data_IF_979802082845
#
_entry.id   IF_979802082845
#
_cell.length_a   1.000
_cell.length_b   1.000
_cell.length_c   1.000
_cell.angle_alpha   90.00
_cell.angle_beta   90.00
_cell.angle_gamma   90.00
#
_symmetry.space_group_name_H-M   'P 1'
#
loop_
_entity.id
_entity.type
_entity.pdbx_description
1 polymer ?
#
# COMPACT_ATOMS: atom_id res chain seq x y z
N UNK A 1 9.66 35.43 -12.78
CA UNK A 1 9.58 34.57 -12.89
C UNK A 1 9.47 33.39 -11.67
N UNK A 2 8.61 32.87 -11.64
CA UNK A 2 8.76 31.78 -9.95
C UNK A 2 7.40 30.75 -10.51
N UNK A 3 7.63 29.44 -11.05
CA UNK A 3 6.86 28.52 -11.08
C UNK A 3 6.62 27.50 -11.89
N UNK A 4 7.87 27.38 -12.67
CA UNK A 4 8.28 25.79 -13.61
C UNK A 4 9.59 25.17 -12.90
N UNK A 5 9.40 24.78 -11.70
CA UNK A 5 9.90 23.63 -10.75
C UNK A 5 8.89 22.96 -10.37
N UNK A 6 7.44 22.78 -10.91
CA UNK A 6 6.51 21.98 -10.79
C UNK A 6 7.21 20.50 -10.92
N UNK A 7 7.88 19.90 -9.35
CA UNK A 7 8.17 18.66 -9.59
C UNK A 7 8.21 17.96 -10.33
N UNK A 8 9.27 17.67 -11.45
CA UNK A 8 9.98 16.82 -12.16
C UNK A 8 9.73 15.48 -11.74
N UNK A 9 10.22 15.31 -9.95
CA UNK A 9 10.33 14.27 -8.80
C UNK A 9 8.67 14.04 -9.04
N UNK A 10 7.37 14.94 -8.99
CA UNK A 10 5.91 14.42 -8.59
C UNK A 10 6.04 13.78 -9.98
N UNK A 11 6.29 14.00 -11.25
CA UNK A 11 5.58 13.20 -12.50
C UNK A 11 6.44 11.91 -12.69
N UNK A 12 8.14 11.60 -11.68
CA UNK A 12 8.41 10.80 -12.13
C UNK A 12 8.01 9.89 -11.11
N UNK A 13 7.63 10.05 -9.84
CA UNK A 13 6.87 9.12 -8.66
C UNK A 13 5.14 9.02 -9.28
N UNK A 14 4.88 9.36 -9.77
CA UNK A 14 3.37 9.27 -10.68
C UNK A 14 3.38 7.87 -11.73
N UNK A 15 4.56 8.54 -12.51
CA UNK A 15 4.56 7.29 -13.43
C UNK A 15 5.22 6.36 -12.70
N UNK A 16 6.32 5.42 -12.07
CA UNK A 16 6.61 4.69 -11.36
C UNK A 16 5.66 4.30 -10.88
N UNK A 17 4.76 4.92 -9.83
CA UNK A 17 3.40 4.33 -9.18
C UNK A 17 2.61 3.42 -10.12
N UNK A 18 2.12 4.61 -11.51
CA UNK A 18 1.27 3.35 -12.21
C UNK A 18 1.87 2.28 -12.87
N UNK A 19 3.22 2.27 -13.15
CA UNK A 19 4.05 1.47 -13.75
C UNK A 19 4.23 0.27 -12.33
N UNK A 20 4.24 0.41 -11.49
CA UNK A 20 4.44 -0.36 -9.73
C UNK A 20 2.35 -1.37 -10.34
N UNK A 21 1.65 -0.93 -10.64
CA UNK A 21 0.28 -0.91 -10.40
C UNK A 21 -0.09 -1.70 -11.78
N UNK A 22 0.42 -1.29 -12.76
CA UNK A 22 0.26 -1.97 -13.86
C UNK A 22 1.14 -3.43 -13.26
N UNK A 23 1.90 -3.49 -13.37
CA UNK A 23 2.99 -4.79 -12.86
C UNK A 23 2.07 -5.41 -12.01
N UNK A 24 1.75 -4.97 -10.97
CA UNK A 24 0.66 -5.54 -10.18
C UNK A 24 -0.68 -5.90 -10.36
N UNK A 25 -0.93 -5.72 -12.03
CA UNK A 25 -2.31 -6.11 -12.14
C UNK A 25 -3.22 -5.85 -11.67
N UNK A 26 -3.17 -4.26 -11.25
CA UNK A 26 -4.35 -3.45 -10.90
C UNK A 26 -4.90 -2.47 -11.28
N UNK A 27 -6.19 -2.67 -11.41
CA UNK A 27 -7.02 -2.19 -12.13
C UNK A 27 -6.93 -0.03 -12.34
N UNK A 28 -7.07 0.68 -13.66
CA UNK A 28 -6.09 1.72 -13.02
C UNK A 28 -7.46 2.89 -12.39
N UNK A 29 -8.56 2.22 -12.17
CA UNK A 29 -9.68 3.19 -11.47
C UNK A 29 -8.95 2.89 -10.04
N UNK A 30 -8.33 1.44 -9.68
CA UNK A 30 -8.21 0.96 -8.26
C UNK A 30 -7.15 2.23 -8.18
N UNK A 31 -5.99 2.36 -9.17
CA UNK A 31 -4.83 2.99 -8.77
C UNK A 31 -5.23 4.52 -8.35
N UNK A 32 -5.96 4.69 -9.37
CA UNK A 32 -6.42 7.03 -9.38
C UNK A 32 -7.21 7.08 -8.01
N UNK A 33 -7.48 6.30 -7.50
CA UNK A 33 -8.37 6.47 -6.11
C UNK A 33 -7.05 6.21 -5.25
N UNK A 34 -6.65 5.40 -5.25
CA UNK A 34 -5.62 5.41 -4.28
C UNK A 34 -4.14 6.70 -4.31
N UNK A 35 -3.89 6.84 -5.50
CA UNK A 35 -3.25 8.06 -5.65
C UNK A 35 -3.48 9.08 -5.55
N UNK A 36 -5.01 9.46 -5.46
CA UNK A 36 -5.81 10.49 -4.80
C UNK A 36 -5.80 10.69 -3.33
N UNK A 37 -5.86 9.33 -2.68
CA UNK A 37 -5.49 9.49 -1.51
C UNK A 37 -4.37 9.41 -0.84
N UNK A 38 -3.36 9.26 -1.32
CA UNK A 38 -1.68 9.35 -1.46
C UNK A 38 -1.54 10.86 -1.19
N UNK A 39 -1.81 11.60 -2.45
CA UNK A 39 -1.98 13.04 -2.85
C UNK A 39 -2.65 14.14 -1.80
N UNK A 40 -3.69 13.22 -1.37
CA UNK A 40 -4.02 14.42 0.34
C UNK A 40 -3.42 14.27 1.28
N UNK A 41 -2.42 12.89 1.99
CA UNK A 41 -2.27 12.43 2.71
C UNK A 41 -0.23 12.92 2.86
N UNK A 42 0.41 13.81 2.66
CA UNK A 42 1.79 14.44 2.54
C UNK A 42 2.39 13.25 3.47
N UNK A 43 2.26 12.57 4.15
CA UNK A 43 3.00 11.72 5.40
C UNK A 43 3.08 10.31 4.72
N UNK A 44 2.08 9.54 3.44
CA UNK A 44 1.97 8.75 2.91
C UNK A 44 2.29 8.90 1.52
N UNK A 45 2.74 9.99 1.10
CA UNK A 45 3.21 10.23 -0.23
C UNK A 45 5.41 10.24 0.08
N UNK A 46 5.48 10.60 1.07
CA UNK A 46 6.67 10.92 1.80
C UNK A 46 7.10 9.04 1.68
N UNK A 47 6.36 8.36 2.28
CA UNK A 47 6.42 7.16 2.54
C UNK A 47 6.48 6.60 0.76
N UNK A 48 5.75 6.85 -0.26
CA UNK A 48 5.98 6.33 -0.80
C UNK A 48 6.89 6.20 -2.06
N UNK A 49 7.66 7.87 -2.15
CA UNK A 49 8.90 8.43 -2.37
C UNK A 49 9.91 7.28 -2.42
N UNK A 50 9.92 7.05 -0.84
CA UNK A 50 10.97 6.23 0.12
C UNK A 50 10.86 4.99 -0.92
N UNK A 51 9.68 4.14 -0.85
CA UNK A 51 9.45 2.49 -1.53
C UNK A 51 9.98 2.67 -2.92
N UNK A 52 9.83 3.61 -3.71
CA UNK A 52 9.64 3.58 -5.21
C UNK A 52 11.29 3.96 -5.44
N UNK A 53 12.58 4.41 -4.11
CA UNK A 53 13.54 4.95 -4.81
C UNK A 53 14.37 3.22 -3.93
N UNK A 54 14.08 2.83 -3.09
CA UNK A 54 14.29 1.64 -1.70
C UNK A 54 13.78 0.39 -2.45
N UNK A 55 12.91 0.30 -2.73
CA UNK A 55 11.84 -0.93 -2.52
C UNK A 55 11.64 -1.31 -1.50
N UNK A 56 11.48 -0.48 -0.16
CA UNK A 56 11.43 -0.92 1.24
C UNK A 56 10.45 0.65 1.71
N UNK A 57 10.00 0.00 2.90
CA UNK A 57 8.82 0.81 3.62
C UNK A 57 10.60 1.51 4.16
N UNK A 58 10.17 2.88 4.97
CA UNK A 58 10.58 3.69 5.76
C UNK A 58 10.37 3.20 6.80
N UNK A 59 8.90 3.12 7.20
CA UNK A 59 8.51 2.82 9.02
C UNK A 59 8.09 3.96 9.38
N UNK A 60 8.18 5.45 9.06
CA UNK A 60 7.92 6.36 9.90
C UNK A 60 6.65 6.49 10.66
N UNK A 61 5.59 6.41 8.84
CA UNK A 61 4.14 6.44 9.17
C UNK A 61 3.63 5.24 10.08
N UNK A 62 2.94 5.93 11.28
CA UNK A 62 2.45 4.92 12.37
C UNK A 62 0.64 5.36 12.58
N UNK A 63 -0.03 4.49 12.10
CA UNK A 63 -1.78 4.93 12.08
C UNK A 63 -2.46 3.41 12.81
N UNK A 64 -3.28 3.89 14.47
CA UNK A 64 -3.82 3.28 14.73
C UNK A 64 -2.74 2.18 15.42
N UNK A 65 -1.07 2.18 15.75
CA UNK A 65 -0.47 1.62 16.08
C UNK A 65 0.11 0.63 14.70
N UNK A 66 -0.03 0.49 13.82
CA UNK A 66 0.50 -0.10 12.48
C UNK A 66 1.02 0.48 11.62
N UNK A 67 2.03 0.15 11.43
CA UNK A 67 3.33 0.51 10.19
C UNK A 67 2.97 0.08 8.92
N UNK A 68 3.48 0.06 7.67
CA UNK A 68 3.10 -0.07 6.46
C UNK A 68 3.89 -1.38 6.51
N UNK A 69 4.96 -1.56 6.53
CA UNK A 69 5.70 -2.89 7.10
C UNK A 69 4.53 -3.98 7.59
N UNK A 70 4.02 -3.80 9.04
CA UNK A 70 3.13 -4.17 9.58
C UNK A 70 1.91 -5.20 8.23
N UNK A 71 1.40 -3.80 7.86
CA UNK A 71 0.14 -3.50 7.24
C UNK A 71 0.78 -4.74 5.81
N UNK A 72 1.58 -4.94 5.41
CA UNK A 72 2.41 -5.53 4.36
C UNK A 72 2.55 -7.27 4.63
N UNK A 73 3.15 -7.38 5.76
CA UNK A 73 3.29 -8.70 6.80
C UNK A 73 1.71 -9.37 7.05
N UNK A 74 0.57 -8.51 7.11
CA UNK A 74 -0.81 -9.02 7.42
C UNK A 74 -1.25 -9.35 5.94
N UNK A 75 -0.99 -8.43 4.66
CA UNK A 75 -1.27 -8.82 3.66
C UNK A 75 -0.37 -10.41 2.99
N UNK A 76 0.88 -10.08 3.03
CA UNK A 76 0.89 -11.62 2.67
C UNK A 76 0.31 -12.94 3.31
N UNK A 77 0.35 -12.73 4.82
CA UNK A 77 0.07 -13.60 5.77
C UNK A 77 -1.97 -13.78 5.23
N UNK A 78 -2.65 -13.06 4.73
CA UNK A 78 -3.50 -13.25 4.24
C UNK A 78 -3.50 -13.98 2.90
N UNK A 79 -2.41 -13.39 1.90
CA UNK A 79 -2.46 -14.03 0.81
C UNK A 79 -1.69 -15.33 0.70
N UNK A 80 -1.08 -15.94 1.75
CA UNK A 80 -0.26 -17.01 1.83
C UNK A 80 -1.93 -18.26 2.77
N UNK A 81 -2.78 -17.69 3.72
CA UNK A 81 -3.97 -18.66 3.74
C UNK A 81 -4.86 -18.42 2.74
N UNK A 82 -5.22 -17.81 1.95
CA UNK A 82 -6.17 -17.93 0.80
C UNK A 82 -5.59 -18.59 -0.67
N UNK A 83 -3.76 -19.11 -0.55
CA UNK A 83 -2.85 -19.93 -1.14
C UNK A 83 -2.59 -20.89 -0.31
N UNK A 84 -3.54 -21.84 0.25
CA UNK A 84 -2.68 -22.90 0.99
C UNK A 84 -2.25 -24.09 -0.43
N UNK A 85 -1.64 -23.54 -1.49
CA UNK A 85 -0.85 -24.24 -2.03
C UNK A 85 0.67 -24.15 -1.47
N UNK A 86 0.87 -24.59 -0.22
CA UNK A 86 2.07 -24.87 0.83
C UNK A 86 4.09 -24.79 -0.25
N UNK A 87 3.85 -23.55 -1.45
CA UNK A 87 4.93 -23.22 -2.13
C UNK A 87 4.86 -21.85 -2.60
N UNK A 88 5.48 -21.11 -1.75
CA UNK A 88 6.08 -19.66 -2.78
C UNK A 88 6.30 -19.81 -3.74
N UNK A 89 5.14 -19.63 -4.53
CA UNK A 89 5.02 -20.20 -5.75
C UNK A 89 5.49 -18.43 -6.49
N UNK A 90 6.40 -18.68 -7.73
CA UNK A 90 6.69 -17.26 -8.18
C UNK A 90 5.54 -16.21 -9.33
N UNK A 91 4.98 -16.64 -8.71
CA UNK A 91 3.72 -15.68 -8.58
C UNK A 91 3.07 -14.62 -7.39
N UNK A 92 3.89 -14.83 -6.63
CA UNK A 92 3.59 -13.52 -5.04
C UNK A 92 3.84 -12.46 -5.92
N UNK A 93 2.74 -12.15 -6.38
CA UNK A 93 2.92 -10.33 -6.80
C UNK A 93 3.12 -9.43 -5.65
N UNK A 94 4.35 -8.66 -5.05
CA UNK A 94 4.86 -8.15 -3.91
C UNK A 94 4.62 -7.00 -4.11
N UNK A 95 4.91 -6.33 -5.15
CA UNK A 95 4.21 -5.34 -5.58
C UNK A 95 2.96 -5.10 -5.31
N UNK A 96 1.82 -5.76 -5.89
CA UNK A 96 0.92 -5.56 -5.63
C UNK A 96 0.35 -5.56 -4.17
N UNK A 97 0.68 -6.29 -2.99
CA UNK A 97 0.78 -6.30 -1.66
C UNK A 97 1.37 -5.19 -1.07
N UNK A 98 2.33 -4.75 -1.75
CA UNK A 98 3.01 -3.33 -1.28
C UNK A 98 1.60 -2.10 -1.59
N UNK A 99 1.39 -2.06 -2.50
CA UNK A 99 -0.18 -1.32 -3.32
C UNK A 99 -1.23 -1.33 -2.12
N UNK A 100 -1.05 -2.55 -1.94
CA UNK A 100 -2.59 -3.29 -0.95
C UNK A 100 -1.73 -2.60 0.41
N UNK A 101 -0.68 -2.43 0.93
CA UNK A 101 -0.77 -2.09 2.37
C UNK A 101 -0.88 -0.38 2.29
N UNK A 102 -0.19 0.44 1.37
CA UNK A 102 -0.87 1.82 0.97
C UNK A 102 -1.99 1.92 1.18
N UNK A 103 -3.05 1.14 0.53
CA UNK A 103 -4.53 1.60 0.40
C UNK A 103 -5.23 1.19 2.11
N UNK A 104 -4.51 0.05 2.16
CA UNK A 104 -4.98 -0.07 3.82
C UNK A 104 -4.95 0.89 5.24
N UNK A 105 -3.52 1.37 4.44
CA UNK A 105 -3.31 2.82 5.43
C UNK A 105 -3.56 3.72 5.24
N UNK A 106 -3.93 4.25 3.95
CA UNK A 106 -4.98 5.15 3.53
C UNK A 106 -6.68 4.92 4.13
N UNK A 107 -7.13 3.71 4.11
CA UNK A 107 -8.60 3.43 4.66
C UNK A 107 -8.66 3.84 6.00
N UNK A 108 -6.87 3.60 6.88
CA UNK A 108 -7.04 3.51 8.70
C UNK A 108 -6.98 5.00 8.86
N UNK A 109 -6.00 5.75 8.07
CA UNK A 109 -6.24 7.43 8.01
C UNK A 109 -7.43 7.82 7.86
N UNK A 110 -8.39 7.22 7.33
CA UNK A 110 -9.65 7.85 6.73
C UNK A 110 -10.77 8.02 7.78
N UNK A 111 -10.74 6.35 8.27
CA UNK A 111 -11.15 5.48 8.98
C UNK A 111 -11.13 4.56 10.02
N UNK A 112 -10.48 4.95 10.83
CA UNK A 112 -9.61 3.94 11.44
C UNK A 112 -10.71 2.55 12.28
N UNK A 113 -11.90 3.00 12.85
CA UNK A 113 -12.56 2.25 13.26
C UNK A 113 -13.31 1.24 12.33
N UNK A 114 -13.43 1.48 10.97
CA UNK A 114 -13.57 0.28 9.97
C UNK A 114 -12.06 -0.65 9.44
N UNK A 115 -10.95 0.51 9.12
CA UNK A 115 -9.94 -0.58 8.40
C UNK A 115 -9.35 -1.27 9.81
N UNK A 116 -9.40 -1.07 11.24
CA UNK A 116 -8.87 -1.98 12.31
C UNK A 116 -9.99 -3.15 12.29
N UNK A 117 -11.08 -3.05 12.09
CA UNK A 117 -12.59 -4.29 12.16
C UNK A 117 -12.10 -5.21 10.97
N UNK A 118 -11.64 -4.58 9.48
CA UNK A 118 -10.69 -5.41 8.84
C UNK A 118 -9.57 -5.95 8.67
N UNK A 119 -9.03 -5.43 9.56
CA UNK A 119 -7.38 -6.21 10.15
C UNK A 119 -7.97 -7.49 10.80
N UNK A 120 -8.73 -7.06 12.05
CA UNK A 120 -9.06 -7.91 12.70
C UNK A 120 -10.23 -9.46 12.32
N UNK A 121 -10.63 -9.01 11.40
CA UNK A 121 -11.78 -9.98 10.41
C UNK A 121 -10.69 -10.76 9.78
N UNK A 122 -9.77 -10.64 9.44
CA UNK A 122 -8.84 -10.76 8.51
C UNK A 122 -7.62 -12.12 9.31
N UNK A 123 -7.62 -11.85 10.48
CA UNK A 123 -7.02 -13.13 12.04
C UNK A 123 -7.89 -14.17 11.88
N UNK A 124 -8.84 -14.79 11.38
CA UNK A 124 -9.68 -15.80 11.75
C UNK A 124 -10.13 -15.46 12.97
N UNK A 125 -11.55 -14.92 13.27
CA UNK A 125 -12.56 -15.37 14.16
C UNK A 125 -13.22 -16.86 14.25
N UNK A 126 -12.27 -17.87 14.18
CA UNK A 126 -12.62 -18.99 14.45
C UNK A 126 -13.14 -19.01 16.00
N UNK A 127 -14.58 -18.36 15.77
CA UNK A 127 -15.48 -18.40 16.99
C UNK A 127 -16.06 -19.97 17.20
N UNK A 128 -14.83 -20.18 18.19
CA UNK A 128 -15.26 -22.01 18.91
C UNK A 128 -16.65 -21.68 19.83
#
# INVERSE_FOLDING_TARGET
MQGIVYDATKIKVCQAFYEICDYAELSREWADALWKDILSKGQIYEELIYYIEHHTFMDKLKVCGYTLCDLYVWQMNRYNLIKDTGKNSRTCNKEKMAMQAFRTMADLMANPDEGIKKLDYGQGMDKL
#
